data_IF_930200590679
#
_entry.id   IF_930200590679
#
_cell.length_a   1.000
_cell.length_b   1.000
_cell.length_c   1.000
_cell.angle_alpha   90.00
_cell.angle_beta   90.00
_cell.angle_gamma   90.00
#
_symmetry.space_group_name_H-M   'P 1'
#
loop_
_entity.id
_entity.type
_entity.pdbx_description
1 polymer ?
#
# COMPACT_ATOMS: atom_id res chain seq x y z
N UNK A 1 -30.68 12.88 -22.95
CA UNK A 1 -29.51 11.79 -22.87
C UNK A 1 -28.21 12.50 -22.33
N UNK A 2 -27.91 12.61 -21.20
CA UNK A 2 -26.69 13.56 -20.61
C UNK A 2 -26.09 12.38 -19.66
N UNK A 3 -25.52 11.30 -19.64
CA UNK A 3 -24.92 10.25 -18.62
C UNK A 3 -23.53 11.13 -17.92
N UNK A 4 -23.68 10.86 -16.60
CA UNK A 4 -23.09 11.33 -15.55
C UNK A 4 -21.76 10.34 -15.39
N UNK A 5 -21.22 10.50 -16.43
CA UNK A 5 -19.60 9.46 -16.14
C UNK A 5 -18.30 10.34 -15.68
N UNK A 6 -18.51 11.22 -14.90
CA UNK A 6 -17.32 12.56 -14.55
C UNK A 6 -16.92 12.03 -12.90
N UNK A 7 -17.91 11.31 -12.08
CA UNK A 7 -17.15 11.08 -10.88
C UNK A 7 -16.08 9.71 -11.04
N UNK A 8 -16.13 8.75 -11.36
CA UNK A 8 -15.33 7.43 -11.49
C UNK A 8 -14.16 7.72 -12.10
N UNK A 9 -13.95 8.19 -13.14
CA UNK A 9 -12.57 8.75 -13.53
C UNK A 9 -11.61 9.33 -12.70
N UNK A 10 -12.05 10.70 -11.65
CA UNK A 10 -11.41 11.34 -11.25
C UNK A 10 -10.73 10.62 -9.67
N UNK A 11 -11.50 9.75 -8.97
CA UNK A 11 -11.55 8.52 -8.20
C UNK A 11 -10.64 7.51 -8.30
N UNK A 12 -10.47 7.12 -9.21
CA UNK A 12 -9.72 5.83 -9.71
C UNK A 12 -7.82 6.91 -10.12
N UNK A 13 -8.10 7.99 -10.79
CA UNK A 13 -6.98 8.62 -11.21
C UNK A 13 -6.55 9.27 -9.68
N UNK A 14 -7.32 9.72 -9.28
CA UNK A 14 -6.78 10.34 -7.48
C UNK A 14 -6.03 8.98 -7.03
N UNK A 15 -6.46 7.58 -6.63
CA UNK A 15 -6.19 6.44 -6.06
C UNK A 15 -4.84 6.32 -6.65
N UNK A 16 -4.90 5.99 -8.33
CA UNK A 16 -3.50 6.00 -8.66
C UNK A 16 -2.37 7.01 -8.30
N UNK A 17 -2.56 8.44 -8.17
CA UNK A 17 -1.52 9.21 -7.82
C UNK A 17 -1.24 8.76 -6.41
N UNK A 18 -1.93 8.74 -5.49
CA UNK A 18 -1.59 8.21 -3.88
C UNK A 18 -0.81 6.82 -3.88
N UNK A 19 -1.20 5.53 -4.73
CA UNK A 19 -0.20 4.94 -5.13
C UNK A 19 0.65 4.72 -5.56
N UNK A 20 0.82 6.10 -6.54
CA UNK A 20 1.80 6.56 -7.24
C UNK A 20 2.65 7.32 -6.13
N UNK A 21 2.50 7.73 -5.22
CA UNK A 21 3.63 7.96 -3.74
C UNK A 21 4.06 7.23 -3.25
N UNK A 22 4.02 6.00 -3.62
CA UNK A 22 5.16 4.82 -2.66
C UNK A 22 6.15 5.03 -3.43
N UNK A 23 6.26 5.56 -4.24
CA UNK A 23 7.73 5.35 -5.27
C UNK A 23 8.39 6.62 -4.89
N UNK A 24 7.94 7.42 -3.97
CA UNK A 24 8.26 8.62 -3.72
C UNK A 24 8.90 8.69 -1.84
N UNK A 25 8.62 7.23 -1.39
CA UNK A 25 8.88 6.93 -0.04
C UNK A 25 9.90 5.77 0.17
N UNK A 26 11.05 6.32 0.33
CA UNK A 26 12.14 5.58 0.75
C UNK A 26 12.32 4.73 2.11
N UNK A 27 12.44 3.61 2.13
CA UNK A 27 12.24 2.64 3.14
C UNK A 27 13.23 3.65 4.29
N UNK A 28 12.52 3.83 5.27
CA UNK A 28 13.52 4.72 6.46
C UNK A 28 14.05 4.04 7.22
N UNK A 29 14.59 2.92 7.33
CA UNK A 29 15.21 1.97 8.20
C UNK A 29 16.73 2.30 7.37
N UNK A 30 16.42 2.41 5.78
CA UNK A 30 17.68 2.46 5.30
C UNK A 30 18.28 3.58 5.16
N UNK A 31 17.21 4.87 5.00
CA UNK A 31 17.56 6.46 5.50
C UNK A 31 18.30 6.25 6.73
N UNK A 32 18.35 6.28 7.93
CA UNK A 32 18.68 6.07 9.05
C UNK A 32 19.77 5.36 9.62
N UNK A 33 20.46 4.48 8.32
CA UNK A 33 21.62 3.81 8.32
C UNK A 33 22.94 4.82 7.18
N UNK A 34 22.14 6.00 6.80
CA UNK A 34 22.92 6.83 5.56
C UNK A 34 22.99 5.90 4.14
N UNK A 35 21.87 4.84 3.84
CA UNK A 35 22.41 4.16 2.51
C UNK A 35 21.85 5.31 2.00
N UNK A 36 23.10 5.66 0.69
CA UNK A 36 22.68 6.27 -0.56
C UNK A 36 22.00 6.16 -1.66
N UNK A 37 20.72 6.71 -1.74
CA UNK A 37 19.36 6.12 -3.13
C UNK A 37 18.64 5.13 -2.25
N UNK A 38 17.92 4.54 -0.83
CA UNK A 38 17.89 4.00 -0.61
C UNK A 38 16.46 3.46 -1.29
N UNK A 39 16.15 2.13 -1.41
CA UNK A 39 14.88 1.70 -2.09
C UNK A 39 13.86 2.19 -1.93
N UNK A 40 12.62 2.47 -2.39
CA UNK A 40 11.24 3.26 -2.30
C UNK A 40 10.27 1.82 -1.85
N UNK A 41 9.54 2.06 -0.82
CA UNK A 41 8.70 1.09 -0.21
C UNK A 41 7.79 0.30 -1.81
N UNK A 42 7.85 1.00 -2.85
CA UNK A 42 7.37 0.26 -4.24
C UNK A 42 8.00 -0.76 -4.58
N UNK A 43 9.14 -0.68 -4.14
CA UNK A 43 10.80 -1.85 -5.17
C UNK A 43 10.07 -2.89 -3.93
N UNK A 44 10.19 -2.53 -2.67
CA UNK A 44 10.28 -3.49 -1.57
C UNK A 44 9.17 -4.46 -1.93
N UNK A 45 7.55 -3.62 -2.09
CA UNK A 45 6.42 -4.32 -2.13
C UNK A 45 6.32 -5.30 -3.55
N UNK A 46 7.02 -4.71 -4.94
CA UNK A 46 7.41 -5.17 -5.87
C UNK A 46 8.12 -6.80 -6.07
N UNK A 47 9.43 -6.26 -5.47
CA UNK A 47 9.95 -7.71 -5.16
C UNK A 47 9.16 -8.84 -4.17
N UNK A 48 8.34 -8.30 -2.83
CA UNK A 48 7.63 -9.16 -2.13
C UNK A 48 6.98 -10.29 -3.10
N UNK A 49 6.52 -9.16 -4.45
CA UNK A 49 5.49 -10.08 -4.65
C UNK A 49 5.95 -10.81 -6.02
N UNK A 50 6.95 -11.04 -6.53
CA UNK A 50 8.06 -11.73 -7.07
C UNK A 50 8.51 -12.68 -6.30
N UNK A 51 8.84 -12.98 -4.73
CA UNK A 51 9.37 -13.42 -4.29
C UNK A 51 7.82 -14.86 -3.73
N UNK A 52 6.27 -14.18 -3.66
CA UNK A 52 5.57 -15.09 -3.31
C UNK A 52 4.80 -15.58 -4.99
N UNK A 53 5.02 -15.36 -5.85
CA UNK A 53 5.13 -16.24 -7.16
C UNK A 53 6.18 -17.02 -7.44
N UNK A 54 7.07 -17.30 -6.85
CA UNK A 54 8.55 -18.42 -6.83
C UNK A 54 8.81 -19.08 -5.47
N UNK A 55 8.08 -18.89 -4.48
CA UNK A 55 8.18 -19.66 -3.51
C UNK A 55 7.17 -20.74 -3.67
N UNK A 56 7.21 -21.69 -2.96
CA UNK A 56 6.19 -23.12 -3.02
C UNK A 56 6.08 -23.39 -1.85
N UNK A 57 4.57 -22.96 -1.50
CA UNK A 57 3.78 -23.97 -0.22
C UNK A 57 2.63 -23.64 -0.82
N UNK A 58 2.26 -25.42 -0.95
CA UNK A 58 0.97 -26.29 -1.75
C UNK A 58 0.01 -25.91 -0.46
N UNK A 59 -0.06 -25.12 0.81
CA UNK A 59 -0.67 -25.43 1.62
C UNK A 59 -1.11 -23.10 1.51
N UNK A 60 -0.68 -22.47 0.61
CA UNK A 60 -0.94 -21.13 0.62
C UNK A 60 -1.92 -21.11 -1.07
N UNK A 61 -2.76 -19.80 -0.79
CA UNK A 61 -3.26 -19.12 -2.06
C UNK A 61 -1.90 -17.63 -2.66
N UNK A 62 -1.61 -18.52 -3.76
CA UNK A 62 -0.65 -17.57 -4.12
C UNK A 62 -0.84 -16.11 -5.09
N UNK A 63 -2.32 -16.74 -5.32
CA UNK A 63 -2.88 -14.91 -5.84
C UNK A 63 -3.00 -14.25 -5.14
N UNK A 64 -3.38 -14.73 -3.44
CA UNK A 64 -3.41 -13.83 -2.37
C UNK A 64 -2.68 -13.35 -1.59
N UNK A 65 -1.93 -13.90 -1.67
CA UNK A 65 -0.07 -13.74 -1.19
C UNK A 65 0.52 -12.82 -2.08
N UNK A 66 0.50 -12.80 -3.46
CA UNK A 66 0.86 -11.66 -4.55
C UNK A 66 0.32 -10.52 -4.38
N UNK A 67 -1.50 -10.36 -3.96
CA UNK A 67 -2.04 -9.29 -3.35
C UNK A 67 -1.89 -8.82 -2.17
N UNK A 68 -1.74 -9.27 -1.41
CA UNK A 68 -1.81 -8.48 -0.09
C UNK A 68 -0.14 -8.18 0.10
N UNK A 69 0.93 -9.00 -0.74
CA UNK A 69 2.31 -7.78 -0.92
C UNK A 69 2.12 -6.47 -1.70
N UNK A 70 1.08 -6.68 -2.50
CA UNK A 70 1.22 -5.23 -3.43
C UNK A 70 0.20 -4.47 -2.32
N UNK A 71 -0.22 -4.70 -1.62
CA UNK A 71 -1.42 -3.54 -0.50
C UNK A 71 -0.79 -3.47 0.69
N UNK A 72 -0.02 -4.35 1.45
CA UNK A 72 -0.11 -4.25 3.07
C UNK A 72 1.08 -3.06 3.50
N UNK A 73 1.71 -2.08 2.49
CA UNK A 73 2.49 -1.00 2.45
C UNK A 73 1.62 -0.05 2.49
N UNK A 74 0.27 0.09 1.42
CA UNK A 74 -0.36 0.61 0.89
C UNK A 74 -0.53 2.00 1.73
N UNK A 75 -0.72 2.08 2.82
CA UNK A 75 -1.10 3.24 3.95
C UNK A 75 0.24 3.92 4.07
N UNK A 76 1.21 3.58 3.88
CA UNK A 76 3.21 4.74 3.63
C UNK A 76 2.78 5.88 2.66
N UNK A 77 1.80 5.73 1.51
CA UNK A 77 1.64 6.61 0.69
C UNK A 77 0.96 8.24 1.48
N UNK A 78 0.80 7.67 2.55
CA UNK A 78 -0.27 8.51 3.02
C UNK A 78 0.62 9.22 4.93
N UNK A 79 1.24 8.13 5.08
CA UNK A 79 1.58 8.36 6.37
C UNK A 79 2.81 8.09 6.55
N UNK A 80 3.99 8.12 5.23
CA UNK A 80 5.04 7.65 5.58
C UNK A 80 5.55 6.10 6.17
N UNK A 81 6.76 5.83 5.85
CA UNK A 81 7.26 4.11 6.56
C UNK A 81 8.19 4.60 7.54
N UNK A 82 6.96 3.88 8.49
CA UNK A 82 7.15 4.64 10.49
C UNK A 82 8.26 3.43 10.98
N UNK A 83 10.01 3.68 10.49
CA UNK A 83 10.55 2.97 11.56
C UNK A 83 10.76 2.97 13.24
N UNK A 84 11.34 1.18 13.46
CA UNK A 84 11.48 1.36 15.48
C UNK A 84 11.93 2.62 15.73
N UNK A 85 12.99 3.28 15.16
CA UNK A 85 13.53 4.85 15.68
C UNK A 85 12.85 5.72 15.89
N UNK A 86 11.30 5.72 14.96
CA UNK A 86 10.13 6.96 15.08
C UNK A 86 9.34 6.81 16.38
N UNK A 87 9.67 5.72 17.39
CA UNK A 87 9.30 5.49 18.90
C UNK A 87 7.71 5.58 18.67
N UNK A 88 6.79 5.39 17.54
CA UNK A 88 5.37 5.66 17.12
C UNK A 88 4.98 4.07 18.39
N UNK A 89 3.65 4.30 19.20
CA UNK A 89 3.36 3.09 19.33
C UNK A 89 2.06 2.43 18.90
N UNK A 90 2.43 1.09 19.04
CA UNK A 90 1.44 0.15 17.72
C UNK A 90 0.56 0.53 17.34
N UNK A 91 -0.47 0.79 18.64
CA UNK A 91 -1.70 1.33 18.44
C UNK A 91 -1.67 2.72 17.74
N UNK A 92 -1.04 3.95 17.54
CA UNK A 92 -1.05 5.08 17.05
C UNK A 92 -0.92 4.86 15.66
N UNK A 93 0.59 3.65 15.34
CA UNK A 93 0.42 3.55 13.93
C UNK A 93 -0.51 2.57 13.01
N UNK A 94 -0.83 1.63 14.00
CA UNK A 94 -2.32 0.98 13.54
C UNK A 94 -3.28 2.09 12.70
N UNK A 95 -3.92 3.01 13.93
CA UNK A 95 -4.95 4.29 13.78
C UNK A 95 -4.42 5.01 12.28
N UNK A 96 -3.30 5.36 12.46
CA UNK A 96 -3.17 6.03 10.77
C UNK A 96 -3.03 5.19 9.74
N UNK A 97 -2.68 4.37 9.94
CA UNK A 97 -2.05 3.28 9.03
C UNK A 97 -4.02 2.91 8.13
N UNK A 98 -5.20 2.44 9.54
CA UNK A 98 -6.18 2.09 9.24
C UNK A 98 -6.97 3.59 8.17
N UNK A 99 -6.95 4.54 8.97
CA UNK A 99 -7.43 6.24 8.31
C UNK A 99 -6.61 5.76 7.14
N UNK A 100 -5.56 5.92 6.96
CA UNK A 100 -5.20 6.46 5.71
C UNK A 100 -5.62 5.59 4.40
N UNK A 101 -5.93 4.25 4.89
CA UNK A 101 -6.14 2.66 3.92
C UNK A 101 -7.85 3.23 3.85
N UNK A 102 -8.34 3.59 4.91
CA UNK A 102 -9.89 4.22 4.83
C UNK A 102 -9.86 4.96 3.46
N UNK A 103 -9.08 6.24 3.26
CA UNK A 103 -9.11 7.37 2.42
C UNK A 103 -8.44 7.10 1.32
N UNK A 104 -7.88 5.79 1.16
CA UNK A 104 -7.26 5.41 -0.15
C UNK A 104 -8.29 4.90 -0.65
N UNK A 105 -8.78 3.76 -0.24
CA UNK A 105 -9.98 2.75 -0.40
C UNK A 105 -11.14 3.49 -1.06
N UNK A 106 -11.72 4.22 -0.16
CA UNK A 106 -13.15 5.41 -1.10
C UNK A 106 -12.90 5.90 -1.52
N UNK A 107 -11.78 5.54 -2.68
CA UNK A 107 -11.51 6.35 -3.98
C UNK A 107 -11.68 5.12 -5.11
N UNK A 108 -12.09 3.95 -4.21
CA UNK A 108 -12.32 3.06 -5.84
C UNK A 108 -13.97 2.85 -5.16
N UNK A 109 -14.60 1.97 -6.40
CA UNK A 109 -16.10 0.94 -6.50
C UNK A 109 -16.01 0.15 -5.68
N UNK A 110 -17.47 0.05 -4.72
CA UNK A 110 -17.47 -0.57 -3.27
C UNK A 110 -17.17 -1.76 -3.52
N UNK A 111 -16.78 -2.94 -4.28
CA UNK A 111 -16.04 -4.34 -4.53
C UNK A 111 -14.55 -4.09 -4.12
N UNK A 112 -14.02 -3.09 -4.99
CA UNK A 112 -12.48 -2.80 -5.03
C UNK A 112 -11.85 -2.30 -3.63
N UNK A 113 -13.11 -1.45 -2.94
CA UNK A 113 -12.82 -0.92 -1.92
C UNK A 113 -12.63 -2.27 -0.73
N UNK A 114 -13.67 -2.64 -0.42
CA UNK A 114 -13.78 -3.65 0.16
C UNK A 114 -12.95 -4.92 0.06
N UNK A 115 -12.24 -5.05 -1.39
CA UNK A 115 -11.42 -6.57 -1.30
C UNK A 115 -10.23 -5.89 -1.12
N UNK A 116 -9.49 -4.63 -1.41
CA UNK A 116 -8.50 -4.15 -0.77
C UNK A 116 -8.23 -3.50 0.65
N UNK A 117 -9.27 -3.04 1.11
CA UNK A 117 -9.25 -3.05 2.80
C UNK A 117 -9.56 -4.45 3.31
N UNK A 118 -10.07 -5.26 3.23
CA UNK A 118 -9.81 -6.60 3.75
C UNK A 118 -8.33 -7.63 3.59
N UNK A 119 -7.68 -6.95 2.56
CA UNK A 119 -6.36 -7.29 2.19
C UNK A 119 -5.53 -7.02 3.16
N UNK A 120 -5.54 -5.76 3.52
CA UNK A 120 -4.58 -5.02 4.34
C UNK A 120 -4.63 -5.05 5.74
N UNK A 121 -5.75 -5.53 6.36
CA UNK A 121 -6.39 -5.64 7.59
C UNK A 121 -5.76 -7.06 8.37
#
# INVERSE_FOLDING_TARGET
>A
MASASSGHGAGLLRFLRLVGQLKRVPRTGWVYRNVEKPESVSDHMYRMAVMAMVTRDDHLNKDRCIRLALVHDMAECIVGDIAPADNIPKEEKHRREEEAMKQITQLLPEDLRKELYELWE
#
